data_IF_216805704728
#
_entry.id   IF_216805704728
#
_cell.length_a   1.000
_cell.length_b   1.000
_cell.length_c   1.000
_cell.angle_alpha   90.00
_cell.angle_beta   90.00
_cell.angle_gamma   90.00
#
_symmetry.space_group_name_H-M   'P 1'
#
loop_
_entity.id
_entity.type
_entity.pdbx_description
1 polymer ?
#
# COMPACT_ATOMS: atom_id res chain seq x y z
N UNK A 1 -45.59 -16.32 42.33
CA UNK A 1 -46.41 -15.21 41.89
C UNK A 1 -45.25 -14.24 42.95
N UNK A 2 -44.57 -13.74 42.16
CA UNK A 2 -44.55 -12.55 41.46
C UNK A 2 -43.82 -11.49 41.99
N UNK A 3 -42.28 -11.27 41.54
CA UNK A 3 -41.48 -10.80 40.15
C UNK A 3 -41.55 -9.59 40.16
N UNK A 4 -41.04 -8.33 40.80
CA UNK A 4 -41.22 -7.49 40.39
C UNK A 4 -39.66 -6.49 40.81
N UNK A 5 -38.73 -6.97 39.99
CA UNK A 5 -37.22 -6.04 39.96
C UNK A 5 -37.24 -4.93 39.53
N UNK A 6 -37.46 -3.88 39.97
CA UNK A 6 -37.59 -2.32 39.27
C UNK A 6 -36.15 -2.17 39.00
N UNK A 7 -36.13 -2.37 37.50
CA UNK A 7 -35.66 -1.43 36.54
C UNK A 7 -35.53 -0.01 36.67
N UNK A 8 -34.45 0.29 37.18
CA UNK A 8 -34.20 2.10 37.69
C UNK A 8 -33.67 2.62 35.96
N UNK A 9 -35.07 2.96 35.49
CA UNK A 9 -34.68 3.60 34.09
C UNK A 9 -34.18 4.91 34.30
N UNK A 10 -32.63 5.00 33.73
CA UNK A 10 -31.85 6.23 33.31
C UNK A 10 -32.26 6.81 32.74
N UNK A 11 -33.56 7.40 32.75
CA UNK A 11 -33.10 8.67 31.57
C UNK A 11 -32.92 9.74 31.49
N UNK A 12 -32.00 9.98 30.85
CA UNK A 12 -31.04 10.70 30.42
C UNK A 12 -31.84 11.72 29.57
N UNK A 13 -31.77 13.04 30.16
CA UNK A 13 -32.73 14.09 29.46
C UNK A 13 -32.43 14.41 27.96
N UNK A 14 -33.35 14.16 27.03
CA UNK A 14 -32.95 14.64 25.63
C UNK A 14 -32.64 15.48 25.17
N UNK A 15 -31.26 15.13 24.88
CA UNK A 15 -30.56 16.32 23.75
C UNK A 15 -31.23 15.51 22.34
N UNK A 16 -32.34 16.08 21.98
CA UNK A 16 -32.79 16.11 20.53
C UNK A 16 -31.62 16.26 19.56
N UNK A 17 -30.53 15.32 19.41
CA UNK A 17 -29.65 15.57 18.40
C UNK A 17 -30.81 15.33 17.05
N UNK A 18 -30.98 16.16 16.33
CA UNK A 18 -31.42 15.53 15.29
C UNK A 18 -30.45 14.75 14.24
N UNK A 19 -30.95 13.05 14.55
CA UNK A 19 -30.47 12.45 13.98
C UNK A 19 -30.91 12.80 12.43
N UNK A 20 -30.05 13.29 11.52
CA UNK A 20 -29.65 13.22 10.34
C UNK A 20 -28.96 11.82 9.99
N UNK A 21 -29.79 11.34 9.34
CA UNK A 21 -29.60 10.03 9.20
C UNK A 21 -28.84 9.60 7.97
N UNK A 22 -27.27 10.08 7.93
CA UNK A 22 -26.19 10.07 6.98
C UNK A 22 -26.03 8.61 6.61
N UNK A 23 -26.94 7.77 6.67
CA UNK A 23 -26.93 6.43 6.54
C UNK A 23 -26.64 6.04 4.49
N UNK A 24 -27.38 7.20 4.70
CA UNK A 24 -27.66 6.74 3.01
C UNK A 24 -26.35 7.75 2.00
N UNK A 25 -25.71 8.17 2.74
CA UNK A 25 -24.05 9.47 2.28
C UNK A 25 -23.20 8.38 2.06
N UNK A 26 -22.79 7.92 0.64
CA UNK A 26 -21.74 7.14 0.92
C UNK A 26 -20.45 7.65 1.50
N UNK A 27 -19.74 7.07 2.28
CA UNK A 27 -18.53 7.40 3.16
C UNK A 27 -17.43 7.80 1.87
N UNK A 28 -17.43 7.32 0.68
CA UNK A 28 -15.95 8.16 0.00
C UNK A 28 -16.94 9.33 -1.03
N UNK A 29 -18.26 9.58 -0.39
CA UNK A 29 -18.93 10.65 -1.14
C UNK A 29 -18.05 12.24 -0.91
N UNK A 30 -18.04 12.16 0.69
CA UNK A 30 -17.82 12.89 1.65
C UNK A 30 -16.41 13.41 1.64
N UNK A 31 -15.42 12.11 1.03
CA UNK A 31 -13.89 12.84 0.78
C UNK A 31 -13.72 13.26 -0.88
N UNK A 32 -14.86 13.58 -1.67
CA UNK A 32 -14.77 14.13 -2.73
C UNK A 32 -13.99 12.91 -3.70
N UNK A 33 -14.19 11.77 -3.43
CA UNK A 33 -13.56 10.58 -4.47
C UNK A 33 -13.96 9.96 -5.35
N UNK A 34 -15.92 9.98 -5.28
CA UNK A 34 -16.75 9.21 -5.85
C UNK A 34 -17.64 10.30 -6.89
N UNK A 35 -16.58 11.37 -7.42
CA UNK A 35 -17.49 12.18 -8.39
C UNK A 35 -15.71 12.80 -10.22
N UNK A 36 -15.72 11.97 -10.39
CA UNK A 36 -14.45 12.04 -11.60
C UNK A 36 -14.77 10.78 -12.59
N UNK A 37 -16.50 10.76 -12.47
CA UNK A 37 -16.65 9.71 -13.91
C UNK A 37 -17.14 11.11 -14.95
N UNK A 38 -16.53 10.94 -15.94
CA UNK A 38 -16.66 12.25 -16.87
C UNK A 38 -17.09 13.62 -17.05
N UNK A 39 -15.82 14.06 -16.72
CA UNK A 39 -15.05 15.54 -17.31
C UNK A 39 -14.38 15.88 -18.54
N UNK A 40 -15.09 15.35 -19.70
CA UNK A 40 -15.12 16.25 -21.23
C UNK A 40 -16.00 17.82 -21.32
N UNK A 41 -16.04 18.45 -20.57
CA UNK A 41 -16.11 19.52 -20.85
C UNK A 41 -15.03 20.79 -20.50
N UNK A 42 -14.32 21.23 -21.53
CA UNK A 42 -13.67 22.45 -21.42
C UNK A 42 -14.57 23.81 -20.56
N UNK A 43 -14.09 24.04 -19.40
CA UNK A 43 -14.34 25.33 -18.79
C UNK A 43 -12.75 25.73 -17.97
N UNK A 44 -12.23 26.61 -18.00
CA UNK A 44 -11.04 27.34 -18.16
C UNK A 44 -11.16 28.02 -16.33
N UNK A 45 -10.67 27.39 -15.50
CA UNK A 45 -10.30 28.01 -14.80
C UNK A 45 -9.51 27.65 -13.00
N UNK A 46 -8.40 28.43 -13.38
CA UNK A 46 -7.76 28.63 -11.99
C UNK A 46 -6.30 27.93 -11.47
N UNK A 47 -6.59 26.21 -11.62
CA UNK A 47 -5.79 25.08 -10.95
C UNK A 47 -4.29 24.76 -12.30
N UNK A 48 -3.44 26.06 -12.08
CA UNK A 48 -2.39 25.45 -12.02
C UNK A 48 -2.04 24.22 -11.57
N UNK A 49 -1.56 23.15 -12.04
CA UNK A 49 -1.52 21.64 -11.79
C UNK A 49 -0.29 22.02 -10.99
N UNK A 50 -0.43 22.20 -9.59
CA UNK A 50 1.06 21.62 -8.69
C UNK A 50 0.81 20.32 -9.10
N UNK A 51 1.93 19.39 -10.05
CA UNK A 51 2.05 17.99 -9.72
C UNK A 51 2.55 18.17 -8.60
N UNK A 52 2.50 17.78 -7.21
CA UNK A 52 3.38 17.83 -5.73
C UNK A 52 4.20 16.88 -6.21
N UNK A 53 4.63 15.67 -6.63
CA UNK A 53 5.14 14.65 -7.58
C UNK A 53 6.36 15.12 -8.69
N UNK A 54 6.23 16.19 -9.50
CA UNK A 54 7.34 16.61 -10.38
C UNK A 54 7.94 17.58 -9.21
N UNK A 55 7.70 17.62 -8.28
CA UNK A 55 8.82 18.35 -7.79
C UNK A 55 10.30 17.55 -7.02
N UNK A 56 9.63 16.47 -6.87
CA UNK A 56 10.36 15.72 -6.06
C UNK A 56 11.24 14.59 -7.23
N UNK A 57 10.70 15.17 -8.51
CA UNK A 57 11.63 14.34 -9.50
C UNK A 57 12.52 15.46 -10.17
N UNK A 58 12.57 16.24 -10.32
CA UNK A 58 13.13 17.42 -10.97
C UNK A 58 14.45 18.22 -10.17
N UNK A 59 14.64 17.68 -8.83
CA UNK A 59 15.78 17.94 -8.18
C UNK A 59 17.13 17.10 -8.16
N UNK A 60 17.14 16.32 -9.16
CA UNK A 60 18.33 15.34 -9.53
C UNK A 60 18.86 15.16 -10.05
N UNK A 61 19.27 16.89 -10.65
CA UNK A 61 19.91 16.88 -12.15
C UNK A 61 20.84 18.07 -11.55
N UNK A 62 21.96 17.54 -11.32
CA UNK A 62 23.41 18.51 -11.02
C UNK A 62 24.44 18.26 -10.49
N UNK A 63 25.24 17.36 -10.87
CA UNK A 63 26.85 17.57 -10.69
C UNK A 63 27.93 17.02 -12.45
N UNK A 64 28.08 17.91 -12.78
CA UNK A 64 28.74 17.82 -13.94
C UNK A 64 30.31 18.20 -13.43
N UNK A 65 31.40 17.56 -14.39
CA UNK A 65 32.88 17.53 -13.75
C UNK A 65 33.54 17.03 -13.45
N UNK A 66 33.96 16.37 -13.73
CA UNK A 66 35.84 15.72 -13.67
C UNK A 66 36.33 14.80 -14.77
N UNK A 67 36.70 15.32 -15.56
CA UNK A 67 37.52 14.32 -15.99
C UNK A 67 38.49 13.69 -15.82
N UNK A 68 39.01 12.44 -15.88
CA UNK A 68 40.46 11.89 -15.82
C UNK A 68 40.01 10.34 -16.79
N UNK A 69 40.63 10.62 -18.11
CA UNK A 69 40.83 9.50 -19.23
C UNK A 69 42.16 9.03 -18.54
N UNK A 70 41.70 7.35 -19.37
CA UNK A 70 42.94 6.82 -20.01
C UNK A 70 42.88 5.23 -19.59
N UNK A 71 42.60 4.53 -20.12
CA UNK A 71 43.18 3.18 -19.35
C UNK A 71 42.12 1.85 -20.13
N UNK A 72 42.63 1.68 -22.14
CA UNK A 72 42.19 0.37 -22.52
C UNK A 72 41.30 0.14 -22.69
N UNK A 73 40.85 -0.08 -23.71
CA UNK A 73 40.64 -1.18 -24.61
C UNK A 73 41.10 -2.91 -24.87
N UNK A 74 40.05 -3.53 -23.63
CA UNK A 74 40.26 -5.01 -23.82
C UNK A 74 38.53 -5.57 -24.43
N UNK A 75 38.26 -5.52 -25.49
CA UNK A 75 37.51 -6.85 -26.25
C UNK A 75 37.12 -7.97 -25.55
N UNK A 76 35.63 -7.76 -25.17
CA UNK A 76 35.22 -9.08 -24.64
C UNK A 76 33.92 -9.25 -24.05
N UNK A 77 33.10 -9.14 -24.81
CA UNK A 77 31.68 -10.28 -24.10
C UNK A 77 31.27 -10.03 -22.22
N UNK A 78 30.03 -9.49 -21.92
CA UNK A 78 29.41 -9.34 -20.81
C UNK A 78 28.97 -8.38 -20.54
N UNK A 79 27.54 -7.80 -20.83
CA UNK A 79 26.15 -6.97 -20.73
C UNK A 79 26.39 -6.76 -18.98
N UNK A 80 26.97 -5.83 -18.13
CA UNK A 80 26.71 -6.69 -16.92
C UNK A 80 25.97 -5.28 -16.45
N UNK A 81 24.44 -5.94 -16.57
CA UNK A 81 23.37 -5.02 -15.97
C UNK A 81 22.88 -6.01 -14.49
N UNK A 82 23.75 -5.80 -14.15
CA UNK A 82 23.59 -6.62 -12.07
C UNK A 82 23.44 -4.74 -11.64
N UNK A 83 22.95 -3.98 -11.20
CA UNK A 83 22.52 -2.89 -10.29
C UNK A 83 21.19 -2.23 -10.03
N UNK A 84 19.98 -3.13 -10.58
CA UNK A 84 18.70 -2.24 -10.06
C UNK A 84 17.35 -3.70 -9.63
N UNK A 85 17.82 -4.58 -9.55
CA UNK A 85 17.17 -5.76 -9.06
C UNK A 85 16.93 -5.68 -7.63
N UNK A 86 18.19 -5.53 -6.94
CA UNK A 86 18.13 -5.85 -5.80
C UNK A 86 16.70 -4.41 -4.59
N UNK A 87 16.66 -3.17 -5.05
CA UNK A 87 15.73 -2.45 -4.71
C UNK A 87 14.78 -3.22 -4.55
N UNK A 88 14.29 -3.58 -5.65
CA UNK A 88 12.92 -4.10 -6.37
C UNK A 88 12.53 -5.55 -5.70
N UNK A 89 13.54 -6.36 -5.64
CA UNK A 89 13.33 -7.48 -4.46
C UNK A 89 12.97 -7.30 -2.87
N UNK A 90 13.65 -6.34 -2.95
CA UNK A 90 13.78 -5.69 -1.03
C UNK A 90 12.14 -5.49 -1.17
N UNK A 91 12.13 -4.78 -1.97
CA UNK A 91 10.17 -4.10 -2.44
C UNK A 91 8.87 -4.78 -2.33
N UNK A 92 9.35 -6.06 -3.11
CA UNK A 92 8.45 -6.85 -3.05
C UNK A 92 8.94 -8.21 -1.71
N UNK A 93 10.08 -8.10 -1.57
CA UNK A 93 9.94 -9.02 -0.16
C UNK A 93 9.22 -8.31 0.92
N UNK A 94 9.37 -7.23 1.08
CA UNK A 94 8.64 -6.43 2.19
C UNK A 94 7.25 -6.13 1.89
N UNK A 95 6.89 -6.17 0.80
CA UNK A 95 5.14 -6.17 0.45
C UNK A 95 5.12 -7.50 0.97
N UNK A 96 5.56 -8.89 0.61
CA UNK A 96 5.26 -10.06 1.26
C UNK A 96 5.46 -10.26 2.23
N UNK A 97 6.29 -9.73 3.11
CA UNK A 97 6.05 -9.78 4.56
C UNK A 97 4.90 -9.10 5.34
N UNK A 98 4.61 -7.84 4.69
CA UNK A 98 3.29 -7.30 5.11
C UNK A 98 1.94 -8.23 4.89
N UNK A 99 1.95 -9.17 3.77
CA UNK A 99 0.87 -9.66 3.78
C UNK A 99 1.19 -10.65 4.68
N UNK A 100 2.32 -11.52 4.59
CA UNK A 100 2.22 -12.73 5.68
C UNK A 100 2.23 -12.61 7.37
N UNK A 101 2.55 -11.33 7.49
CA UNK A 101 1.93 -10.91 9.11
C UNK A 101 0.00 -10.58 9.02
N UNK A 102 -0.24 -10.66 7.90
CA UNK A 102 -1.48 -10.33 7.92
C UNK A 102 -2.54 -11.61 7.92
N UNK A 103 -1.65 -12.44 7.79
CA UNK A 103 -2.29 -14.07 7.08
C UNK A 103 -2.08 -14.78 8.70
N UNK A 104 -0.96 -14.66 9.03
CA UNK A 104 -0.12 -15.50 10.50
C UNK A 104 -0.82 -15.29 11.55
N UNK A 105 -2.23 -15.97 11.76
CA UNK A 105 -2.72 -15.64 12.97
C UNK A 105 -2.97 -16.97 14.04
N UNK A 106 -2.25 -17.08 15.25
CA UNK A 106 -2.40 -18.10 16.33
C UNK A 106 -1.41 -19.34 15.65
N UNK A 107 -0.41 -19.05 14.63
CA UNK A 107 0.34 -19.98 14.15
C UNK A 107 -0.17 -20.95 13.11
N UNK A 108 -1.39 -20.61 12.50
CA UNK A 108 -2.14 -21.22 11.48
C UNK A 108 -2.47 -20.58 10.43
N UNK A 109 -2.30 -21.16 9.06
CA UNK A 109 -3.00 -20.97 8.16
C UNK A 109 -3.99 -21.28 7.55
N UNK A 110 -5.36 -20.59 7.07
CA UNK A 110 -6.52 -21.61 6.27
C UNK A 110 -5.96 -22.03 4.98
N UNK A 111 -6.68 -22.64 4.12
CA UNK A 111 -6.25 -23.48 3.19
C UNK A 111 -6.87 -22.05 1.89
N UNK A 112 -7.39 -21.11 2.19
CA UNK A 112 -7.46 -20.02 1.16
C UNK A 112 -6.06 -18.55 1.13
N UNK A 113 -5.92 -18.65 2.37
CA UNK A 113 -4.27 -17.97 2.86
C UNK A 113 -3.12 -18.64 2.28
N UNK A 114 -2.98 -19.72 2.06
CA UNK A 114 -2.03 -20.67 1.66
C UNK A 114 -1.88 -20.30 -0.04
N UNK A 115 -3.27 -20.73 -0.14
CA UNK A 115 -3.29 -20.37 -1.86
C UNK A 115 -3.23 -18.88 -2.20
N UNK A 116 -3.49 -17.46 -1.18
CA UNK A 116 -3.35 -16.49 -1.59
C UNK A 116 -1.99 -16.05 -1.61
N UNK A 117 -1.07 -16.25 -0.53
CA UNK A 117 0.07 -16.42 -0.56
C UNK A 117 1.27 -17.15 -1.82
N UNK A 118 0.59 -18.41 -1.87
CA UNK A 118 0.95 -18.81 -3.29
C UNK A 118 1.16 -18.21 -4.24
N UNK A 119 -0.11 -17.63 -5.00
CA UNK A 119 -0.65 -16.49 -6.05
C UNK A 119 0.60 -15.30 -5.77
N UNK A 120 0.66 -14.66 -4.79
CA UNK A 120 1.10 -13.49 -4.39
C UNK A 120 3.36 -13.78 -4.40
N UNK A 121 3.57 -15.02 -4.07
CA UNK A 121 4.67 -15.18 -3.92
C UNK A 121 5.24 -15.52 -5.66
N UNK A 122 4.78 -15.57 -6.13
CA UNK A 122 4.67 -16.05 -8.02
C UNK A 122 4.09 -14.64 -8.55
N UNK A 123 3.72 -13.95 -8.61
CA UNK A 123 3.29 -12.75 -8.46
C UNK A 123 4.52 -11.57 -8.55
N UNK A 124 5.01 -11.47 -7.46
CA UNK A 124 6.25 -11.06 -6.96
C UNK A 124 7.71 -11.72 -7.01
N UNK A 125 7.78 -12.88 -7.71
CA UNK A 125 8.91 -13.11 -8.20
C UNK A 125 9.57 -14.23 -7.09
N UNK A 126 8.96 -14.39 -6.02
CA UNK A 126 9.87 -15.18 -4.97
C UNK A 126 9.97 -16.36 -4.92
N UNK A 127 11.03 -17.16 -4.72
CA UNK A 127 11.43 -18.40 -4.25
C UNK A 127 10.39 -19.09 -3.28
N UNK A 128 10.37 -20.15 -3.15
CA UNK A 128 9.54 -21.19 -2.62
C UNK A 128 10.52 -21.20 -1.47
N UNK A 129 11.81 -21.39 -1.08
CA UNK A 129 12.51 -21.35 -0.26
C UNK A 129 12.74 -19.97 0.36
N UNK A 130 12.63 -19.10 -0.42
CA UNK A 130 12.77 -17.24 0.23
C UNK A 130 11.57 -17.22 0.95
N UNK A 131 10.31 -17.67 0.61
CA UNK A 131 9.37 -17.68 1.44
C UNK A 131 9.37 -18.52 2.84
N UNK A 132 10.11 -19.55 2.80
CA UNK A 132 10.41 -20.46 3.93
C UNK A 132 11.16 -19.62 5.15
N UNK A 133 12.21 -18.97 4.17
CA UNK A 133 12.90 -18.17 5.29
C UNK A 133 12.25 -17.10 5.74
N UNK A 134 11.41 -16.33 5.04
CA UNK A 134 10.52 -14.61 5.59
C UNK A 134 9.73 -15.56 6.58
N UNK A 135 8.77 -17.21 6.38
CA UNK A 135 8.29 -17.51 8.09
C UNK A 135 9.14 -18.01 8.57
N UNK A 136 10.41 -18.49 8.64
CA UNK A 136 11.32 -18.57 10.04
C UNK A 136 11.63 -17.48 10.50
N UNK A 137 11.78 -16.39 9.64
CA UNK A 137 12.38 -15.39 10.43
C UNK A 137 10.84 -13.60 10.63
N UNK A 138 10.17 -14.71 11.00
CA UNK A 138 8.76 -14.10 11.50
C UNK A 138 8.29 -14.98 12.87
N UNK A 139 8.92 -16.27 12.70
CA UNK A 139 8.68 -17.07 13.95
C UNK A 139 9.73 -16.94 14.79
N UNK A 140 10.94 -16.62 14.95
CA UNK A 140 11.91 -16.42 15.67
C UNK A 140 12.91 -17.53 15.95
#
# INVERSE_FOLDING_TARGET
MDGEDKEEEFGLPGASIESEDHSDVDPFEELGIGSRVNATSTEEDGRRGYDALSNLVDDDEGLPDSDVAHGSLLEQDGFETKSSNESDVSKAEATYVMLLQTVWVDGILDPAEVRLLAKKRSELGISFERHLKLVDDLLG
#
